data_IF_760276027821
#
_entry.id   IF_760276027821
#
_cell.length_a   1.000
_cell.length_b   1.000
_cell.length_c   1.000
_cell.angle_alpha   90.00
_cell.angle_beta   90.00
_cell.angle_gamma   90.00
#
_symmetry.space_group_name_H-M   'P 1'
#
loop_
_entity.id
_entity.type
_entity.pdbx_description
1 polymer ?
#
# COMPACT_ATOMS: atom_id res chain seq x y z
N UNK A 1 -19.05 -2.27 -14.47
CA UNK A 1 -18.46 -2.32 -13.50
C UNK A 1 -18.10 -0.91 -12.55
N UNK A 2 -18.18 -0.90 -11.25
CA UNK A 2 -18.31 0.82 -10.74
C UNK A 2 -16.65 0.71 -10.39
N UNK A 3 -15.77 1.74 -10.39
CA UNK A 3 -15.19 2.13 -9.85
C UNK A 3 -14.75 2.08 -8.82
N UNK A 4 -13.79 1.92 -7.94
CA UNK A 4 -13.05 2.23 -6.76
C UNK A 4 -13.50 3.96 -6.49
N UNK A 5 -14.51 3.76 -5.31
CA UNK A 5 -14.14 5.52 -4.74
C UNK A 5 -14.12 5.02 -3.53
N UNK A 6 -13.03 5.95 -3.36
CA UNK A 6 -12.43 6.39 -1.58
C UNK A 6 -13.48 7.66 -1.29
N UNK A 7 -14.26 7.40 -0.05
CA UNK A 7 -15.50 8.76 0.54
C UNK A 7 -15.03 9.61 0.73
N UNK A 8 -13.31 9.31 1.47
CA UNK A 8 -12.62 10.46 2.08
C UNK A 8 -11.38 11.20 1.36
N UNK A 9 -11.83 10.62 0.07
CA UNK A 9 -10.64 11.12 -0.87
C UNK A 9 -10.68 12.84 -0.90
N UNK A 10 -11.81 13.54 -0.55
CA UNK A 10 -11.94 15.20 -0.23
C UNK A 10 -11.07 15.44 0.50
N UNK A 11 -10.85 14.47 1.97
CA UNK A 11 -10.76 14.68 3.27
C UNK A 11 -8.96 14.64 2.69
N UNK A 12 -8.54 13.70 2.33
CA UNK A 12 -7.26 13.44 2.08
C UNK A 12 -6.89 14.28 1.45
N UNK A 13 -7.12 15.31 0.38
CA UNK A 13 -6.78 16.24 -0.46
C UNK A 13 -6.76 17.25 0.37
N UNK A 14 -7.70 17.92 1.26
CA UNK A 14 -7.29 18.63 2.22
C UNK A 14 -6.49 18.93 3.20
N UNK A 15 -5.97 17.52 3.67
CA UNK A 15 -4.75 17.33 4.33
C UNK A 15 -3.47 16.84 3.62
N UNK A 16 -3.47 16.72 2.83
CA UNK A 16 -2.44 17.25 1.27
C UNK A 16 -1.61 18.64 1.54
N UNK A 17 -3.01 19.64 1.26
CA UNK A 17 -3.00 20.88 1.04
C UNK A 17 -2.18 21.46 2.51
N UNK A 18 -2.89 21.17 3.46
CA UNK A 18 -2.18 21.60 4.98
C UNK A 18 -0.57 21.09 5.03
N UNK A 19 -0.76 20.15 4.63
CA UNK A 19 1.01 19.35 5.07
C UNK A 19 1.58 20.19 3.60
N UNK A 20 0.88 20.85 2.91
CA UNK A 20 2.22 21.01 1.74
C UNK A 20 2.44 22.66 2.29
N UNK A 21 1.28 23.35 2.70
CA UNK A 21 1.31 24.84 4.04
C UNK A 21 2.09 24.77 4.82
N UNK A 22 2.58 23.43 5.94
CA UNK A 22 2.88 23.68 7.10
C UNK A 22 4.48 23.30 6.36
N UNK A 23 4.72 22.26 5.39
CA UNK A 23 5.88 22.22 4.54
C UNK A 23 6.22 23.84 4.49
N UNK A 24 6.12 24.90 3.23
CA UNK A 24 6.08 25.85 2.90
C UNK A 24 6.52 26.53 4.47
N UNK A 25 5.72 26.70 5.96
CA UNK A 25 5.93 27.47 6.62
C UNK A 25 7.51 26.95 6.85
N UNK A 26 7.83 25.63 7.46
CA UNK A 26 9.00 25.45 7.85
C UNK A 26 10.13 25.88 6.67
N UNK A 27 10.03 25.39 5.39
CA UNK A 27 11.12 25.64 4.57
C UNK A 27 11.29 27.36 3.98
N UNK A 28 10.61 28.35 4.90
CA UNK A 28 10.99 29.29 4.82
C UNK A 28 11.50 30.17 5.88
N UNK A 29 11.64 29.07 7.28
CA UNK A 29 12.29 29.59 8.26
C UNK A 29 13.76 28.95 8.37
N UNK A 30 13.75 27.63 7.70
CA UNK A 30 14.83 26.47 7.07
C UNK A 30 16.19 27.56 6.55
N UNK A 31 15.23 28.44 5.37
CA UNK A 31 15.83 28.88 4.15
C UNK A 31 16.48 30.07 5.09
N UNK A 32 15.73 31.13 6.54
CA UNK A 32 16.40 32.12 6.73
C UNK A 32 17.69 31.98 7.39
N UNK A 33 17.35 30.92 8.16
CA UNK A 33 18.23 30.16 9.14
C UNK A 33 19.69 29.84 8.24
N UNK A 34 19.69 29.26 6.65
CA UNK A 34 20.70 29.08 5.78
C UNK A 34 21.21 30.73 5.63
N UNK A 35 20.94 31.25 5.42
CA UNK A 35 21.03 32.52 4.75
C UNK A 35 21.87 33.04 6.20
N UNK A 36 21.66 33.03 7.29
CA UNK A 36 22.40 33.20 8.20
C UNK A 36 24.04 32.68 8.69
N UNK A 37 23.48 31.57 8.30
CA UNK A 37 24.66 30.93 8.19
C UNK A 37 25.99 30.80 7.43
N UNK A 38 25.23 31.40 5.68
CA UNK A 38 25.97 31.42 4.84
C UNK A 38 26.67 32.89 5.10
N UNK A 39 26.19 33.59 5.76
CA UNK A 39 26.68 35.42 6.07
C UNK A 39 27.74 34.79 7.07
N UNK A 40 27.60 33.86 8.29
CA UNK A 40 28.72 33.29 9.19
C UNK A 40 30.12 32.61 8.49
N UNK A 41 29.67 32.10 7.61
CA UNK A 41 30.65 31.27 6.67
C UNK A 41 31.19 32.85 5.93
N UNK A 42 31.29 33.02 5.34
CA UNK A 42 31.38 34.41 4.42
C UNK A 42 32.55 34.99 5.58
N UNK A 43 31.85 35.61 6.40
CA UNK A 43 32.80 36.17 7.55
C UNK A 43 34.08 34.95 7.92
N UNK A 44 33.54 34.34 8.35
CA UNK A 44 34.69 33.19 8.59
C UNK A 44 36.07 33.55 7.47
N UNK A 45 35.59 33.12 6.31
CA UNK A 45 36.21 33.34 5.40
C UNK A 45 37.33 34.69 5.19
N UNK A 46 36.92 35.61 5.34
CA UNK A 46 36.84 36.59 5.76
C UNK A 46 38.33 37.01 6.50
N UNK A 47 37.83 36.59 7.75
CA UNK A 47 38.26 36.15 8.93
C UNK A 47 40.03 35.59 8.82
N UNK A 48 39.44 34.24 7.96
CA UNK A 48 40.77 33.54 7.52
C UNK A 48 41.78 34.29 6.65
N UNK A 49 41.25 34.54 5.39
CA UNK A 49 41.96 35.63 4.50
C UNK A 49 42.74 37.24 5.25
N UNK A 50 41.85 37.55 6.05
CA UNK A 50 43.01 38.77 6.84
C UNK A 50 43.72 38.14 7.95
N UNK A 51 43.52 36.88 8.75
CA UNK A 51 44.31 36.32 9.55
C UNK A 51 45.82 35.55 9.23
N UNK A 52 45.45 35.16 7.30
CA UNK A 52 46.23 34.35 7.16
C UNK A 52 47.71 34.70 6.61
N UNK A 53 48.48 33.46 6.60
CA UNK A 53 49.46 33.92 6.44
C UNK A 53 50.36 35.22 5.17
N UNK A 54 49.51 34.81 4.13
CA UNK A 54 49.64 35.79 3.18
C UNK A 54 49.42 36.99 3.08
N UNK A 55 48.38 37.79 4.09
CA UNK A 55 48.26 38.83 4.39
C UNK A 55 49.09 39.46 5.27
N UNK A 56 50.30 39.81 4.62
CA UNK A 56 51.50 40.75 5.13
C UNK A 56 50.88 41.94 5.22
N UNK A 57 51.44 42.53 6.19
CA UNK A 57 51.12 44.07 6.78
C UNK A 57 52.70 44.52 7.03
N UNK A 58 53.28 43.84 6.64
CA UNK A 58 54.87 44.02 7.07
C UNK A 58 54.82 46.07 5.96
N UNK A 59 55.17 46.86 6.65
CA UNK A 59 55.63 48.53 6.61
C UNK A 59 54.07 49.35 6.73
N UNK A 60 53.17 48.90 7.28
CA UNK A 60 52.07 49.30 7.64
C UNK A 60 52.21 50.02 8.97
N UNK A 61 51.71 50.85 9.34
CA UNK A 61 51.56 52.29 10.43
C UNK A 61 50.63 51.30 11.42
N UNK A 62 50.95 52.04 12.63
CA UNK A 62 50.52 50.98 13.92
C UNK A 62 48.79 51.50 13.94
N UNK A 63 48.57 52.88 13.08
CA UNK A 63 46.88 52.75 13.39
C UNK A 63 46.21 51.93 12.37
N UNK A 64 46.88 51.15 10.99
CA UNK A 64 46.48 50.18 10.35
C UNK A 64 46.75 49.07 10.83
N UNK A 65 47.28 48.93 11.63
CA UNK A 65 47.32 47.48 12.65
C UNK A 65 46.12 47.58 13.43
N UNK A 66 45.72 48.84 14.40
CA UNK A 66 44.77 49.07 15.07
C UNK A 66 43.26 48.68 14.17
N UNK A 67 43.19 49.64 13.17
CA UNK A 67 42.03 49.39 12.25
C UNK A 67 41.79 48.07 11.58
N UNK A 68 42.65 46.70 11.29
CA UNK A 68 42.84 46.02 11.16
C UNK A 68 42.36 44.68 11.91
N UNK A 69 42.87 44.75 12.98
CA UNK A 69 42.35 44.28 14.62
C UNK A 69 41.05 44.62 14.51
N UNK A 70 40.71 45.84 14.90
CA UNK A 70 38.97 46.48 15.11
C UNK A 70 38.22 45.97 14.06
N UNK A 71 38.88 45.57 12.89
CA UNK A 71 37.96 44.87 11.20
C UNK A 71 37.47 43.42 11.66
N UNK A 72 38.54 43.30 12.32
CA UNK A 72 38.71 41.54 12.32
C UNK A 72 37.58 40.87 13.66
N UNK A 73 38.28 42.03 15.28
CA UNK A 73 36.87 41.91 15.95
C UNK A 73 35.36 42.28 15.76
N UNK A 74 35.29 43.51 14.90
CA UNK A 74 34.06 43.77 14.42
C UNK A 74 33.31 42.31 13.89
N UNK A 75 33.79 41.49 12.68
CA UNK A 75 33.56 40.41 12.28
C UNK A 75 33.46 39.28 13.36
N UNK A 76 34.12 38.89 13.88
CA UNK A 76 33.92 37.85 15.20
C UNK A 76 32.44 37.94 15.92
N UNK A 77 32.44 39.20 16.76
CA UNK A 77 31.13 40.32 17.08
C UNK A 77 29.75 39.92 16.00
N UNK A 78 30.05 40.20 15.09
CA UNK A 78 28.58 39.60 13.97
C UNK A 78 28.49 38.31 14.12
N UNK A 79 29.78 37.83 13.83
CA UNK A 79 29.57 36.16 14.01
C UNK A 79 28.60 35.55 15.58
N UNK A 80 29.03 36.15 16.95
CA UNK A 80 28.42 35.71 17.25
C UNK A 80 26.89 36.06 17.97
N UNK A 81 26.73 37.52 17.11
CA UNK A 81 25.29 38.16 17.02
C UNK A 81 24.27 37.37 15.96
N UNK A 82 24.53 36.57 14.93
CA UNK A 82 24.44 35.88 13.99
C UNK A 82 24.36 34.85 14.44
N UNK A 83 24.95 34.05 15.49
CA UNK A 83 24.55 32.56 16.28
C UNK A 83 23.23 32.69 16.89
N UNK A 84 23.76 33.78 17.87
CA UNK A 84 22.11 34.31 18.89
C UNK A 84 21.02 34.09 17.93
N UNK A 85 21.29 34.71 16.93
CA UNK A 85 19.88 35.32 16.20
C UNK A 85 19.22 33.76 15.77
N UNK A 86 20.25 32.69 15.04
CA UNK A 86 19.99 31.29 14.75
C UNK A 86 19.42 30.51 16.31
N UNK A 87 20.05 30.48 17.63
CA UNK A 87 19.71 29.88 18.49
C UNK A 87 17.76 30.87 18.90
N UNK A 88 18.11 31.97 18.75
CA UNK A 88 16.36 32.20 18.87
C UNK A 88 15.63 32.23 17.88
N UNK A 89 15.73 31.83 16.45
CA UNK A 89 14.82 31.35 15.93
C UNK A 89 14.85 29.68 15.74
N UNK A 90 15.83 28.90 16.61
CA UNK A 90 15.83 27.40 16.68
C UNK A 90 14.01 26.91 17.30
N UNK A 91 13.97 27.63 18.26
CA UNK A 91 12.69 27.04 19.25
C UNK A 91 11.53 27.31 17.80
N UNK A 92 11.45 27.87 17.04
CA UNK A 92 10.17 28.52 15.81
C UNK A 92 10.26 27.55 14.93
N UNK A 93 12.01 26.99 14.59
CA UNK A 93 11.91 25.99 13.41
C UNK A 93 11.23 24.65 14.23
N UNK A 94 11.79 24.19 15.58
CA UNK A 94 11.45 23.36 16.00
C UNK A 94 9.78 22.94 16.33
N UNK A 95 9.16 23.75 16.34
CA UNK A 95 7.94 24.42 16.41
C UNK A 95 6.86 23.69 14.86
N UNK A 96 7.49 24.86 13.89
CA UNK A 96 7.06 24.51 12.86
C UNK A 96 7.83 22.49 12.39
N UNK A 97 8.60 22.09 13.04
CA UNK A 97 9.01 20.84 12.09
C UNK A 97 7.98 19.84 13.38
N UNK A 98 7.66 20.24 14.20
CA UNK A 98 6.45 19.59 15.07
C UNK A 98 5.07 19.51 14.20
N UNK A 99 4.88 20.11 13.82
CA UNK A 99 3.52 20.91 13.35
C UNK A 99 3.44 20.17 11.85
N UNK A 100 4.52 19.83 10.76
CA UNK A 100 4.74 19.59 10.06
C UNK A 100 4.26 17.20 10.49
N UNK A 101 5.31 17.30 10.93
CA UNK A 101 5.37 16.01 11.25
C UNK A 101 3.53 15.44 11.92
N UNK A 102 3.59 16.31 12.37
CA UNK A 102 1.88 16.02 12.64
C UNK A 102 0.80 15.76 11.59
N UNK A 103 0.97 16.71 10.72
CA UNK A 103 0.24 16.78 9.00
C UNK A 103 0.57 15.95 8.85
N UNK A 104 2.26 15.35 8.26
CA UNK A 104 2.60 13.94 7.62
C UNK A 104 1.90 12.72 8.38
N UNK A 105 1.54 12.85 9.64
CA UNK A 105 0.80 11.21 9.99
C UNK A 105 -0.67 11.24 9.62
N UNK A 106 -0.85 12.37 10.07
CA UNK A 106 -2.57 12.73 9.65
C UNK A 106 -2.80 12.33 8.39
N UNK A 107 -2.17 12.36 7.42
CA UNK A 107 -2.22 12.38 6.07
C UNK A 107 -2.07 10.57 5.66
N UNK A 108 -1.00 10.65 6.42
CA UNK A 108 -0.82 8.72 6.30
C UNK A 108 -1.22 7.84 6.65
N UNK A 109 -1.83 8.48 7.60
CA UNK A 109 -3.30 7.31 8.68
C UNK A 109 -4.42 7.37 7.36
N UNK A 110 -4.38 8.50 6.30
CA UNK A 110 -5.90 8.64 5.45
C UNK A 110 -5.22 7.64 3.97
N UNK A 111 -4.25 7.72 3.70
CA UNK A 111 -3.49 6.91 2.78
C UNK A 111 -3.09 5.11 3.24
N UNK A 112 -2.84 5.21 4.24
CA UNK A 112 -3.55 3.20 5.04
C UNK A 112 -5.09 2.93 4.94
N UNK A 113 -5.94 3.90 4.87
CA UNK A 113 -6.82 3.34 5.12
C UNK A 113 -7.80 3.48 3.67
N UNK A 114 -7.06 4.21 2.88
CA UNK A 114 -7.59 4.07 1.37
C UNK A 114 -6.76 2.55 0.97
N UNK A 115 -5.82 2.45 1.05
CA UNK A 115 -5.19 1.34 0.70
C UNK A 115 -5.49 0.03 1.26
N UNK A 116 -6.05 0.18 2.53
CA UNK A 116 -6.96 -0.90 3.38
C UNK A 116 -8.31 -1.22 3.01
N UNK A 117 -8.88 -0.04 2.25
CA UNK A 117 -10.44 -0.08 1.26
C UNK A 117 -10.13 -0.54 -0.04
N UNK A 118 -9.41 -0.45 -0.41
CA UNK A 118 -8.76 -0.73 -1.94
C UNK A 118 -8.69 -2.04 -1.88
N UNK A 119 -7.97 -2.98 -0.84
CA UNK A 119 -7.56 -3.98 -0.80
C UNK A 119 -8.69 -4.91 -1.04
N UNK A 120 -9.38 -4.73 0.23
CA UNK A 120 -10.83 -4.46 0.47
C UNK A 120 -12.03 -5.08 -0.90
N UNK A 121 -12.05 -3.96 -1.05
CA UNK A 121 -12.69 -3.94 -2.88
C UNK A 121 -12.14 -5.13 -3.88
N UNK A 122 -10.58 -5.32 -4.27
CA UNK A 122 -9.87 -5.88 -4.97
C UNK A 122 -10.34 -7.29 -4.35
N UNK A 123 -10.53 -7.78 -3.46
CA UNK A 123 -10.41 -9.10 -2.46
C UNK A 123 -12.18 -9.58 -3.29
N UNK A 124 -13.14 -8.64 -3.09
CA UNK A 124 -14.88 -8.63 -2.85
C UNK A 124 -14.77 -8.84 -4.50
N UNK A 125 -14.12 -8.10 -5.62
CA UNK A 125 -14.28 -8.09 -6.94
C UNK A 125 -13.61 -9.46 -7.21
N UNK A 126 -12.17 -9.99 -6.94
CA UNK A 126 -11.96 -11.40 -7.29
C UNK A 126 -12.80 -12.66 -7.02
N UNK A 127 -13.49 -12.09 -5.92
CA UNK A 127 -14.39 -13.22 -5.19
C UNK A 127 -15.55 -13.31 -6.14
N UNK A 128 -16.23 -12.07 -6.98
CA UNK A 128 -17.26 -12.30 -7.46
C UNK A 128 -17.21 -12.77 -8.96
N UNK A 129 -15.44 -12.16 -9.45
CA UNK A 129 -15.36 -12.83 -10.87
C UNK A 129 -15.16 -14.08 -10.91
N UNK A 130 -14.55 -14.57 -9.83
CA UNK A 130 -13.78 -16.10 -9.61
C UNK A 130 -15.21 -17.28 -9.11
N UNK A 131 -16.58 -16.93 -8.83
CA UNK A 131 -17.82 -17.28 -8.56
C UNK A 131 -18.68 -16.86 -10.50
N UNK A 132 -18.44 -16.01 -10.58
CA UNK A 132 -19.33 -16.15 -12.45
C UNK A 132 -18.61 -16.88 -13.14
N UNK A 133 -16.62 -17.02 -12.97
CA UNK A 133 -16.67 -17.71 -14.00
C UNK A 133 -16.71 -18.98 -13.81
N UNK A 134 -16.83 -19.42 -12.11
CA UNK A 134 -17.14 -21.22 -12.16
C UNK A 134 -18.70 -21.34 -12.51
N UNK A 135 -19.40 -20.40 -12.60
CA UNK A 135 -20.87 -20.67 -12.75
C UNK A 135 -20.58 -21.23 -14.14
N UNK A 136 -20.01 -19.46 -14.94
CA UNK A 136 -19.91 -20.04 -16.53
C UNK A 136 -19.29 -21.20 -16.92
N UNK A 137 -18.62 -21.93 -16.29
CA UNK A 137 -17.71 -23.09 -16.23
C UNK A 137 -18.63 -24.40 -16.14
N UNK A 138 -19.16 -24.43 -15.19
CA UNK A 138 -19.94 -25.52 -14.60
C UNK A 138 -21.51 -25.13 -15.68
N UNK A 139 -21.92 -24.36 -16.71
CA UNK A 139 -23.14 -24.54 -17.52
C UNK A 139 -22.42 -25.27 -18.74
N UNK A 140 -21.29 -24.55 -18.88
CA UNK A 140 -20.50 -24.90 -19.93
C UNK A 140 -20.28 -26.96 -20.38
N UNK A 141 -19.73 -27.43 -18.72
CA UNK A 141 -19.58 -28.64 -18.78
C UNK A 141 -21.11 -29.52 -18.46
N UNK A 142 -22.01 -29.06 -18.07
CA UNK A 142 -23.24 -29.55 -17.99
C UNK A 142 -23.72 -29.37 -19.21
N UNK A 143 -23.41 -28.23 -20.12
CA UNK A 143 -23.66 -28.65 -22.02
C UNK A 143 -23.36 -29.76 -22.49
N UNK A 144 -21.90 -30.14 -22.39
CA UNK A 144 -20.95 -31.02 -23.04
C UNK A 144 -21.45 -32.13 -22.17
N UNK A 145 -22.03 -32.58 -21.29
CA UNK A 145 -22.45 -33.92 -20.88
C UNK A 145 -23.97 -34.16 -21.42
N UNK A 146 -24.34 -33.20 -21.57
CA UNK A 146 -25.84 -33.18 -22.64
C UNK A 146 -25.47 -34.05 -23.34
N UNK A 147 -24.86 -33.32 -24.55
CA UNK A 147 -24.47 -33.11 -25.32
C UNK A 147 -23.51 -34.84 -25.79
N UNK A 148 -22.57 -35.18 -24.66
CA UNK A 148 -22.46 -36.74 -24.66
C UNK A 148 -23.19 -37.53 -24.59
N UNK A 149 -24.24 -37.36 -23.82
CA UNK A 149 -25.33 -38.71 -23.45
C UNK A 149 -25.69 -38.79 -24.26
N UNK A 150 -26.35 -37.50 -25.15
CA UNK A 150 -27.08 -38.15 -26.25
C UNK A 150 -26.52 -38.59 -27.33
N UNK A 151 -25.08 -38.22 -27.26
CA UNK A 151 -24.28 -38.91 -28.41
C UNK A 151 -23.80 -40.35 -28.61
N UNK A 152 -24.33 -40.40 -26.69
CA UNK A 152 -23.67 -42.34 -26.43
C UNK A 152 -25.36 -42.67 -27.08
N UNK A 153 -26.82 -42.56 -26.87
CA UNK A 153 -27.97 -43.03 -26.88
C UNK A 153 -28.10 -43.86 -28.37
N UNK A 154 -27.13 -44.95 -28.61
CA UNK A 154 -27.57 -45.27 -29.56
C UNK A 154 -29.04 -45.76 -29.70
N UNK A 155 -29.89 -46.23 -30.65
CA UNK A 155 -31.02 -46.21 -30.53
C UNK A 155 -30.99 -47.53 -29.61
N UNK A 156 -32.41 -47.48 -28.46
CA UNK A 156 -32.58 -48.66 -27.83
C UNK A 156 -32.85 -49.34 -28.61
N UNK A 157 -32.09 -50.60 -28.53
CA UNK A 157 -32.31 -51.96 -29.24
C UNK A 157 -33.72 -52.58 -29.21
N UNK A 158 -34.56 -52.65 -30.88
CA UNK A 158 -36.38 -52.76 -30.61
C UNK A 158 -36.07 -53.87 -29.58
N UNK A 159 -37.21 -54.03 -28.52
CA UNK A 159 -37.92 -54.24 -27.46
C UNK A 159 -38.44 -55.40 -28.90
N UNK A 160 -38.07 -56.44 -28.73
CA UNK A 160 -38.35 -57.09 -29.34
C UNK A 160 -39.47 -58.05 -28.18
N UNK A 161 -40.88 -57.90 -28.58
CA UNK A 161 -42.19 -58.44 -28.14
C UNK A 161 -41.78 -60.17 -27.78
N UNK A 162 -41.08 -60.78 -27.84
CA UNK A 162 -41.73 -62.26 -27.67
C UNK A 162 -43.20 -62.67 -27.37
N UNK A 163 -43.66 -63.20 -28.04
CA UNK A 163 -44.82 -64.22 -27.57
C UNK A 163 -44.74 -65.11 -27.03
N UNK A 164 -44.83 -65.61 -25.85
CA UNK A 164 -44.99 -66.48 -24.88
C UNK A 164 -45.61 -67.90 -25.67
N UNK A 165 -44.89 -68.77 -26.65
CA UNK A 165 -45.69 -69.74 -27.24
C UNK A 165 -45.47 -70.72 -26.76
N UNK A 166 -46.14 -71.07 -25.17
CA UNK A 166 -45.73 -72.51 -24.50
C UNK A 166 -45.06 -73.52 -25.24
N UNK A 167 -43.94 -74.08 -25.43
CA UNK A 167 -43.09 -75.26 -24.69
C UNK A 167 -42.40 -74.81 -23.42
N UNK A 168 -42.38 -75.96 -23.09
CA UNK A 168 -41.72 -76.02 -21.59
C UNK A 168 -40.24 -76.42 -21.67
N UNK A 169 -39.29 -76.17 -21.44
CA UNK A 169 -37.68 -77.00 -20.66
C UNK A 169 -37.30 -75.32 -19.74
N UNK A 170 -37.22 -76.11 -18.81
CA UNK A 170 -36.45 -75.52 -17.25
C UNK A 170 -34.86 -75.18 -17.90
N UNK A 171 -34.53 -74.32 -17.40
CA UNK A 171 -32.83 -74.45 -16.49
C UNK A 171 -32.74 -74.02 -15.80
N UNK A 172 -32.54 -74.60 -14.58
CA UNK A 172 -31.87 -74.59 -12.98
C UNK A 172 -30.65 -73.77 -13.18
N UNK A 173 -31.13 -72.42 -12.16
CA UNK A 173 -30.38 -71.84 -10.85
C UNK A 173 -30.62 -70.59 -11.11
N UNK A 174 -31.88 -69.96 -10.36
CA UNK A 174 -32.07 -69.23 -9.31
C UNK A 174 -31.89 -68.80 -7.84
N UNK A 175 -30.76 -68.49 -7.31
CA UNK A 175 -30.50 -68.98 -6.13
C UNK A 175 -30.47 -67.77 -5.39
N UNK A 176 -32.03 -67.15 -6.11
CA UNK A 176 -32.55 -65.39 -5.61
C UNK A 176 -33.74 -65.46 -4.11
N UNK A 177 -34.81 -66.83 -4.55
CA UNK A 177 -35.88 -66.89 -3.78
C UNK A 177 -35.47 -67.15 -1.93
N UNK A 178 -34.56 -67.98 -1.93
CA UNK A 178 -33.80 -68.97 -0.52
C UNK A 178 -33.71 -67.78 0.26
N UNK A 179 -32.20 -66.74 -0.23
CA UNK A 179 -32.28 -65.80 0.65
C UNK A 179 -33.25 -64.57 1.47
N UNK A 180 -34.69 -64.28 0.40
CA UNK A 180 -35.33 -63.84 1.10
C UNK A 180 -35.94 -64.55 2.69
N UNK A 181 -36.44 -65.44 2.54
CA UNK A 181 -37.15 -66.68 3.04
C UNK A 181 -36.43 -66.90 4.38
N UNK A 182 -35.15 -66.68 4.61
CA UNK A 182 -34.24 -66.69 5.58
C UNK A 182 -33.89 -65.77 6.39
N UNK A 183 -33.84 -64.40 5.75
CA UNK A 183 -33.85 -62.87 6.31
C UNK A 183 -35.11 -62.90 7.22
N UNK A 184 -36.43 -63.41 6.82
CA UNK A 184 -37.82 -63.71 7.25
C UNK A 184 -37.54 -64.29 8.47
N UNK A 185 -37.48 -65.68 8.49
CA UNK A 185 -37.37 -66.24 9.64
C UNK A 185 -36.18 -66.14 10.57
N UNK A 186 -35.21 -65.46 10.44
CA UNK A 186 -34.31 -64.80 11.37
C UNK A 186 -35.00 -63.71 11.89
N UNK A 187 -35.87 -62.91 11.60
CA UNK A 187 -36.13 -61.90 12.20
C UNK A 187 -37.35 -62.18 13.05
N UNK A 188 -37.79 -63.15 13.38
CA UNK A 188 -39.33 -63.62 14.04
C UNK A 188 -38.52 -64.53 15.48
N UNK A 189 -36.90 -64.94 15.18
CA UNK A 189 -36.87 -65.95 15.87
C UNK A 189 -36.04 -65.21 17.47
N UNK A 190 -36.56 -65.32 18.62
CA UNK A 190 -36.36 -64.37 19.84
C UNK A 190 -35.11 -65.12 20.31
#
# INVERSE_FOLDING_TARGET
MKRFRFNLEPVLNLRKKKEDEKLKAFSLIAGEINQIRNSIQENEKQIELLTGESYSLSGASLRDYQLHQGYIRSLITQNENLESDIENRRPELDAKRAELISAQKDRKILEILKENQYKAYKKSYFKKEKFELEEHYNQLKSIQWRQMNESSESEPAPRVFTYDTGSSSEPANDDSGASELKKIYDRFKK
#
